data_IF_467233278053
#
_entry.id   IF_467233278053
#
_cell.length_a   1.000
_cell.length_b   1.000
_cell.length_c   1.000
_cell.angle_alpha   90.00
_cell.angle_beta   90.00
_cell.angle_gamma   90.00
#
_symmetry.space_group_name_H-M   'P 1'
#
loop_
_entity.id
_entity.type
_entity.pdbx_description
1 polymer ?
#
# COMPACT_ATOMS: atom_id res chain seq x y z
N UNK A 1 -4.84 -5.62 43.59
CA UNK A 1 -3.39 -5.88 43.84
C UNK A 1 -2.66 -6.02 41.88
N UNK A 2 -3.16 -7.21 41.85
CA UNK A 2 -2.29 -7.93 40.38
C UNK A 2 -2.66 -7.27 38.97
N UNK A 3 -4.23 -6.92 39.35
CA UNK A 3 -4.77 -5.73 37.98
C UNK A 3 -4.06 -4.73 38.08
N UNK A 4 -3.65 -4.00 38.95
CA UNK A 4 -2.76 -2.52 39.30
C UNK A 4 -1.41 -3.01 38.54
N UNK A 5 -0.98 -4.27 39.35
CA UNK A 5 0.47 -4.45 38.77
C UNK A 5 0.64 -4.75 37.18
N UNK A 6 -0.53 -5.30 36.44
CA UNK A 6 -0.83 -5.29 34.65
C UNK A 6 -1.20 -4.53 34.25
N UNK A 7 -1.48 -3.51 34.62
CA UNK A 7 -1.45 -1.81 34.43
C UNK A 7 -0.49 -1.16 34.07
N UNK A 8 0.51 -1.14 35.02
CA UNK A 8 1.98 -0.65 35.33
C UNK A 8 2.30 -1.22 34.04
N UNK A 9 2.61 -2.71 33.80
CA UNK A 9 3.39 -3.13 32.56
C UNK A 9 3.12 -2.68 31.14
N UNK A 10 1.40 -2.65 30.68
CA UNK A 10 1.39 -2.03 29.21
C UNK A 10 1.82 -0.86 29.66
N UNK A 11 1.52 -0.11 30.83
CA UNK A 11 2.00 1.68 30.18
C UNK A 11 3.56 1.78 30.13
N UNK A 12 4.45 0.53 31.04
CA UNK A 12 6.00 0.61 30.42
C UNK A 12 5.99 0.50 28.79
N UNK A 13 5.42 -0.72 28.14
CA UNK A 13 6.02 -0.82 26.78
C UNK A 13 5.33 0.24 25.82
N UNK A 14 4.60 1.12 26.13
CA UNK A 14 4.37 2.38 25.74
C UNK A 14 5.68 3.69 25.32
N UNK A 15 5.90 3.50 26.55
CA UNK A 15 6.93 4.89 26.78
C UNK A 15 8.36 4.35 25.99
N UNK A 16 8.37 3.15 25.38
CA UNK A 16 9.53 2.53 24.45
C UNK A 16 9.99 2.59 23.16
N UNK A 17 9.71 3.95 22.77
CA UNK A 17 9.87 4.67 21.22
C UNK A 17 10.38 5.84 21.95
N UNK A 18 11.79 6.07 22.05
CA UNK A 18 12.64 7.72 21.80
C UNK A 18 13.76 6.90 20.95
N UNK A 19 13.41 7.47 19.52
CA UNK A 19 14.50 6.85 18.55
C UNK A 19 15.39 8.23 18.57
N UNK A 20 16.54 7.99 19.31
CA UNK A 20 17.44 9.31 18.78
C UNK A 20 17.66 9.56 17.30
N UNK A 21 16.98 10.93 17.08
CA UNK A 21 17.77 11.23 15.59
C UNK A 21 19.34 12.41 16.22
N UNK A 22 19.71 11.34 16.02
CA UNK A 22 21.66 11.74 15.43
C UNK A 22 21.35 12.63 13.90
N UNK A 23 21.21 13.89 13.86
CA UNK A 23 21.34 14.64 12.85
C UNK A 23 22.93 14.34 11.98
N UNK A 24 22.95 13.07 11.21
CA UNK A 24 23.81 13.19 9.77
C UNK A 24 23.49 14.13 8.50
N UNK A 25 24.10 15.37 8.81
CA UNK A 25 24.18 16.27 7.48
C UNK A 25 24.75 15.34 6.22
N UNK A 26 23.86 15.02 5.38
CA UNK A 26 23.90 14.32 4.61
C UNK A 26 23.90 15.12 3.34
N UNK A 27 25.65 15.77 2.49
CA UNK A 27 25.70 16.09 1.20
C UNK A 27 24.37 15.78 0.10
N UNK A 28 23.82 16.45 -0.46
CA UNK A 28 22.97 16.37 -1.59
C UNK A 28 24.01 16.02 -2.34
N UNK A 29 24.01 15.21 -2.64
CA UNK A 29 24.49 14.37 -4.07
C UNK A 29 23.52 13.85 -5.29
N UNK A 30 22.70 14.92 -5.95
CA UNK A 30 21.67 14.07 -6.69
C UNK A 30 21.64 13.10 -7.12
N UNK A 31 21.19 11.84 -6.47
CA UNK A 31 21.17 10.65 -6.45
C UNK A 31 19.90 10.79 -7.96
N UNK A 32 20.75 10.66 -8.99
CA UNK A 32 19.53 10.42 -10.60
C UNK A 32 18.57 9.35 -9.61
N UNK A 33 17.01 10.07 -10.09
CA UNK A 33 15.84 9.01 -9.24
C UNK A 33 16.00 7.84 -10.56
N UNK A 34 16.72 6.82 -10.69
CA UNK A 34 16.45 6.33 -11.29
C UNK A 34 14.84 5.92 -11.24
N UNK A 35 13.54 6.24 -11.95
CA UNK A 35 12.31 5.94 -11.91
C UNK A 35 12.12 4.41 -12.31
N UNK A 36 12.34 3.71 -11.35
CA UNK A 36 11.99 2.39 -11.03
C UNK A 36 10.38 2.18 -11.89
N UNK A 37 10.16 1.26 -12.73
CA UNK A 37 9.24 0.84 -12.99
C UNK A 37 8.21 0.26 -12.22
N UNK A 38 6.86 0.90 -12.13
CA UNK A 38 5.92 0.53 -10.86
C UNK A 38 5.11 -0.33 -11.21
N UNK A 39 4.77 -1.59 -10.96
CA UNK A 39 3.75 -2.18 -11.70
C UNK A 39 2.40 -2.31 -10.32
N UNK A 40 1.53 -2.35 -10.77
CA UNK A 40 0.03 -1.81 -9.88
C UNK A 40 -0.95 -2.84 -10.21
N UNK A 41 -0.96 -3.61 -8.79
CA UNK A 41 -2.44 -4.32 -9.42
C UNK A 41 -3.23 -4.17 -8.21
N UNK A 42 -4.27 -4.37 -8.67
CA UNK A 42 -5.95 -3.65 -7.66
C UNK A 42 -6.46 -5.08 -7.23
N UNK A 43 -6.42 -5.91 -6.15
CA UNK A 43 -7.01 -6.78 -5.84
C UNK A 43 -5.90 -8.25 -5.79
N UNK A 44 -6.24 -9.19 -5.98
CA UNK A 44 -5.17 -10.75 -5.59
C UNK A 44 -6.08 -11.65 -6.59
N UNK A 45 -5.07 -12.69 -7.27
CA UNK A 45 -5.23 -14.24 -8.06
C UNK A 45 -6.65 -15.21 -7.38
N UNK A 46 -6.35 -14.75 -5.26
CA UNK A 46 -7.10 -15.51 -5.18
C UNK A 46 -8.68 -15.43 -4.89
N UNK A 47 -8.65 -13.85 -4.63
CA UNK A 47 -10.35 -13.50 -4.97
C UNK A 47 -10.90 -13.81 -6.22
N UNK A 48 -10.17 -13.66 -7.01
CA UNK A 48 -10.63 -13.81 -8.47
C UNK A 48 -11.01 -15.25 -8.73
N UNK A 49 -10.02 -15.97 -8.48
CA UNK A 49 -10.51 -17.81 -8.34
C UNK A 49 -11.87 -18.07 -7.45
N UNK A 50 -11.97 -17.29 -6.73
CA UNK A 50 -13.06 -17.43 -5.51
C UNK A 50 -14.42 -16.89 -6.28
N UNK A 51 -13.71 -15.81 -6.92
CA UNK A 51 -15.29 -15.37 -7.74
C UNK A 51 -15.54 -14.25 -7.36
N UNK A 52 -15.15 -13.66 -6.05
CA UNK A 52 -14.65 -12.31 -5.72
C UNK A 52 -14.48 -10.93 -7.06
N UNK A 53 -16.03 -10.81 -7.98
CA UNK A 53 -15.50 -10.28 -9.00
C UNK A 53 -15.65 -8.69 -8.82
N UNK A 54 -16.46 -8.31 -7.41
CA UNK A 54 -17.15 -6.38 -7.14
C UNK A 54 -15.91 -6.21 -6.66
N UNK A 55 -15.34 -5.02 -7.07
CA UNK A 55 -14.59 -3.93 -6.21
C UNK A 55 -15.31 -2.47 -6.27
N UNK A 56 -14.17 -1.62 -5.73
CA UNK A 56 -14.35 -0.52 -5.43
C UNK A 56 -13.62 0.68 -6.19
N UNK A 57 -12.57 -0.08 -6.55
CA UNK A 57 -11.50 1.23 -7.75
C UNK A 57 -12.55 1.28 -8.87
N UNK A 58 -12.70 2.64 -9.12
CA UNK A 58 -13.10 3.21 -10.59
C UNK A 58 -11.67 2.96 -11.65
N UNK A 59 -12.34 2.67 -12.79
CA UNK A 59 -11.34 3.03 -14.28
C UNK A 59 -10.60 4.66 -14.43
N UNK A 60 -11.25 5.12 -13.68
CA UNK A 60 -10.40 6.78 -13.05
C UNK A 60 -9.43 6.80 -12.35
N UNK A 61 -9.92 6.17 -11.23
CA UNK A 61 -8.65 5.86 -10.23
C UNK A 61 -7.18 5.27 -10.71
N UNK A 62 -8.03 4.17 -11.19
CA UNK A 62 -6.58 3.04 -11.92
C UNK A 62 -5.99 4.27 -13.06
N UNK A 63 -6.27 4.87 -13.88
CA UNK A 63 -5.75 5.92 -14.87
C UNK A 63 -4.90 6.72 -13.99
N UNK A 64 -4.95 7.02 -12.94
CA UNK A 64 -3.75 7.68 -12.28
C UNK A 64 -2.60 6.47 -11.92
N UNK A 65 -2.52 5.85 -11.92
CA UNK A 65 -1.37 4.42 -11.43
C UNK A 65 -0.71 3.64 -12.41
N UNK A 66 -1.32 4.41 -13.93
CA UNK A 66 -0.62 4.09 -15.09
C UNK A 66 -1.33 4.32 -16.76
N UNK A 67 -0.27 4.49 -17.55
CA UNK A 67 -1.26 4.49 -18.84
C UNK A 67 -1.06 3.03 -19.93
N UNK A 68 -0.86 2.18 -19.21
CA UNK A 68 -1.04 0.71 -19.61
C UNK A 68 -1.58 -0.66 -18.69
N UNK A 69 -2.92 -1.00 -19.28
CA UNK A 69 -3.22 -1.88 -18.41
C UNK A 69 -4.32 -2.53 -19.02
N UNK A 70 -4.44 -4.06 -17.96
CA UNK A 70 -5.23 -4.55 -18.51
C UNK A 70 -6.23 -5.47 -17.08
N UNK A 71 -7.32 -5.99 -17.39
CA UNK A 71 -8.71 -6.25 -16.45
C UNK A 71 -9.63 -6.56 -16.84
N UNK A 72 -10.62 -6.57 -16.04
CA UNK A 72 -12.44 -6.45 -15.91
C UNK A 72 -12.89 -5.91 -15.50
N UNK A 73 -14.25 -5.49 -15.23
CA UNK A 73 -15.41 -4.87 -14.98
C UNK A 73 -15.80 -6.12 -13.41
N UNK A 74 -16.79 -4.96 -12.52
CA UNK A 74 -17.40 -5.55 -11.75
C UNK A 74 -18.39 -6.89 -12.15
N UNK A 75 -18.60 -7.32 -11.60
CA UNK A 75 -19.71 -9.10 -11.94
C UNK A 75 -18.93 -9.78 -13.00
N UNK A 76 -17.59 -9.48 -13.23
CA UNK A 76 -16.76 -9.90 -14.79
C UNK A 76 -17.65 -9.47 -16.34
N UNK A 77 -18.21 -8.46 -16.14
CA UNK A 77 -19.20 -7.44 -16.67
C UNK A 77 -17.92 -7.21 -18.07
N UNK A 78 -17.48 -8.29 -19.07
CA UNK A 78 -16.18 -7.57 -20.03
C UNK A 78 -15.11 -7.83 -19.53
N UNK A 79 -13.75 -7.11 -20.68
CA UNK A 79 -12.76 -7.04 -20.93
C UNK A 79 -12.37 -5.30 -20.46
N UNK A 80 -11.26 -5.02 -19.40
CA UNK A 80 -10.89 -3.54 -19.57
C UNK A 80 -9.59 -3.85 -20.08
N UNK A 81 -9.61 -3.19 -21.61
CA UNK A 81 -7.71 -2.59 -21.93
C UNK A 81 -7.78 -1.52 -22.08
N UNK A 82 -6.54 -0.62 -21.38
CA UNK A 82 -6.30 0.72 -20.87
C UNK A 82 -5.10 0.60 -22.02
N UNK A 83 -5.48 1.91 -22.57
CA UNK A 83 -4.17 2.59 -23.15
C UNK A 83 -4.23 3.69 -23.27
N UNK A 84 -3.33 4.72 -23.34
CA UNK A 84 -3.02 6.08 -23.10
C UNK A 84 -2.23 6.85 -24.48
#
# INVERSE_FOLDING_TARGET
>A
MKKLLYLFIIFAVIISCKNDQTKIAVQENSIQKNETDVFYHYSIWEAFVNKIYDGTLTAGELKQKGTIGLGSYNGLDGELIMLD
#
